data_IF_504548737847
#
_entry.id   IF_504548737847
#
_cell.length_a   1.000
_cell.length_b   1.000
_cell.length_c   1.000
_cell.angle_alpha   90.00
_cell.angle_beta   90.00
_cell.angle_gamma   90.00
#
_symmetry.space_group_name_H-M   'P 1'
#
loop_
_entity.id
_entity.type
_entity.pdbx_description
1 polymer ?
#
# COMPACT_ATOMS: atom_id res chain seq x y z
N UNK A 1 10.93 -37.98 13.62
CA UNK A 1 11.69 -37.15 13.32
C UNK A 1 11.93 -35.66 14.15
N UNK A 2 10.85 -35.51 14.72
CA UNK A 2 10.72 -33.98 15.67
C UNK A 2 11.99 -34.26 17.10
N UNK A 3 11.60 -35.72 17.70
CA UNK A 3 12.53 -35.92 18.29
C UNK A 3 14.34 -36.39 18.21
N UNK A 4 14.17 -36.71 16.95
CA UNK A 4 15.84 -37.10 16.35
C UNK A 4 16.71 -35.44 16.09
N UNK A 5 15.46 -34.56 16.12
CA UNK A 5 16.39 -33.17 15.39
C UNK A 5 16.41 -32.67 16.64
N UNK A 6 15.86 -32.89 18.20
CA UNK A 6 15.68 -31.74 19.34
C UNK A 6 14.81 -30.75 18.84
N UNK A 7 13.82 -30.38 17.67
CA UNK A 7 13.16 -29.27 17.62
C UNK A 7 11.33 -29.65 17.94
N UNK A 8 10.46 -28.81 18.04
CA UNK A 8 9.31 -28.61 18.36
C UNK A 8 8.49 -29.79 16.80
N UNK A 9 7.35 -30.01 17.18
CA UNK A 9 7.01 -30.48 16.15
C UNK A 9 6.48 -29.30 15.31
N UNK A 10 5.87 -27.99 15.19
CA UNK A 10 5.81 -27.28 14.81
C UNK A 10 6.73 -26.80 14.00
N UNK A 11 7.93 -26.75 14.75
CA UNK A 11 8.86 -26.73 13.83
C UNK A 11 9.06 -27.54 12.41
N UNK A 12 9.23 -28.92 12.64
CA UNK A 12 9.31 -29.68 11.58
C UNK A 12 8.42 -29.57 10.54
N UNK A 13 6.65 -29.83 11.19
CA UNK A 13 5.76 -29.10 10.30
C UNK A 13 5.80 -28.25 9.22
N UNK A 14 6.54 -27.05 10.02
CA UNK A 14 6.72 -25.82 9.10
C UNK A 14 7.59 -26.11 7.71
N UNK A 15 9.11 -26.96 8.28
CA UNK A 15 9.62 -27.18 7.41
C UNK A 15 9.16 -27.90 6.20
N UNK A 16 8.84 -28.77 6.57
CA UNK A 16 7.76 -29.59 5.44
C UNK A 16 6.60 -29.35 4.95
N UNK A 17 5.87 -28.39 5.14
CA UNK A 17 5.23 -27.29 4.19
C UNK A 17 5.68 -26.68 3.31
N UNK A 18 7.39 -26.48 3.45
CA UNK A 18 8.09 -25.62 2.71
C UNK A 18 8.23 -26.85 1.58
N UNK A 19 8.59 -27.51 1.68
CA UNK A 19 8.59 -29.13 0.88
C UNK A 19 7.68 -28.98 -0.62
N UNK A 20 6.55 -28.98 0.55
CA UNK A 20 5.48 -29.73 -0.23
C UNK A 20 4.56 -28.79 -0.66
N UNK A 21 4.40 -27.45 -0.64
CA UNK A 21 3.50 -26.52 -1.40
C UNK A 21 4.43 -25.13 -1.72
N UNK A 22 6.06 -25.11 -1.27
CA UNK A 22 6.46 -24.66 -2.52
C UNK A 22 6.91 -24.71 -3.76
N UNK A 23 6.97 -24.09 -4.78
CA UNK A 23 7.40 -24.45 -6.03
C UNK A 23 8.57 -24.66 -5.98
N UNK A 24 9.21 -25.16 -7.13
CA UNK A 24 10.73 -26.02 -6.75
C UNK A 24 11.59 -23.99 -6.95
N UNK A 25 11.43 -23.44 -7.49
CA UNK A 25 12.12 -22.12 -8.04
C UNK A 25 12.45 -21.68 -6.64
N UNK A 26 11.23 -21.15 -6.09
CA UNK A 26 10.97 -20.74 -4.79
C UNK A 26 11.92 -21.16 -3.67
N UNK A 27 12.02 -22.78 -3.52
CA UNK A 27 12.71 -23.27 -2.51
C UNK A 27 14.29 -23.39 -2.94
N UNK A 28 14.48 -23.65 -4.21
CA UNK A 28 16.04 -23.21 -4.50
C UNK A 28 16.17 -21.41 -3.85
N UNK A 29 15.61 -20.27 -4.21
CA UNK A 29 15.54 -18.71 -3.81
C UNK A 29 15.83 -18.93 -1.98
N UNK A 30 15.05 -19.92 -1.43
CA UNK A 30 14.99 -20.21 0.09
C UNK A 30 16.40 -20.66 0.68
N UNK A 31 16.96 -22.01 0.03
CA UNK A 31 18.00 -22.59 0.03
C UNK A 31 19.11 -21.84 -0.01
N UNK A 32 19.44 -21.28 -1.18
CA UNK A 32 20.70 -20.13 -1.36
C UNK A 32 20.48 -18.48 -0.29
N UNK A 33 19.30 -18.69 0.56
CA UNK A 33 19.60 -17.24 1.50
C UNK A 33 18.95 -16.02 0.61
N UNK A 34 18.22 -16.48 -0.95
CA UNK A 34 17.71 -15.00 -1.48
C UNK A 34 16.56 -14.41 -0.75
N UNK A 35 15.70 -15.48 -0.32
CA UNK A 35 14.40 -15.32 0.18
C UNK A 35 14.38 -15.04 1.48
N UNK A 36 13.61 -15.18 2.75
CA UNK A 36 13.88 -15.13 4.19
C UNK A 36 12.50 -16.58 4.37
N UNK A 37 12.42 -17.40 4.92
CA UNK A 37 11.51 -18.47 6.11
C UNK A 37 10.24 -17.97 6.13
N UNK A 38 10.11 -16.26 6.50
CA UNK A 38 8.97 -15.48 6.57
C UNK A 38 8.41 -15.67 5.12
N UNK A 39 9.40 -15.08 4.27
CA UNK A 39 8.68 -14.87 2.72
C UNK A 39 8.23 -16.33 2.68
N UNK A 40 8.65 -17.43 2.26
CA UNK A 40 8.21 -19.14 2.30
C UNK A 40 7.08 -19.19 2.76
N UNK A 41 6.94 -18.90 4.40
CA UNK A 41 5.44 -18.75 4.44
C UNK A 41 4.23 -17.63 4.16
N UNK A 42 4.49 -16.76 3.38
CA UNK A 42 3.59 -15.96 2.83
C UNK A 42 3.64 -16.71 1.61
N UNK A 43 4.19 -16.97 0.72
CA UNK A 43 4.41 -17.40 -0.62
C UNK A 43 3.52 -18.66 -0.61
N UNK A 44 3.63 -19.85 0.52
CA UNK A 44 2.67 -20.85 0.62
C UNK A 44 1.46 -20.88 0.60
N UNK A 45 0.81 -19.60 0.72
CA UNK A 45 -1.07 -18.91 0.92
C UNK A 45 -0.97 -19.12 -0.86
N UNK A 46 -0.10 -18.54 -1.74
CA UNK A 46 -0.64 -18.90 -3.21
C UNK A 46 -0.88 -20.06 -3.95
N UNK A 47 -1.48 -19.81 -4.47
CA UNK A 47 -1.37 -21.19 -5.50
C UNK A 47 0.18 -21.25 -6.40
N UNK A 48 0.51 -22.80 -6.51
CA UNK A 48 1.98 -22.79 -7.07
C UNK A 48 2.42 -22.48 -8.36
N UNK A 49 1.38 -22.62 -9.29
CA UNK A 49 1.62 -21.34 -10.59
C UNK A 49 1.77 -19.82 -10.40
N UNK A 50 1.27 -19.18 -9.03
CA UNK A 50 1.50 -17.91 -8.80
C UNK A 50 2.82 -17.06 -7.96
N UNK A 51 3.20 -18.19 -7.53
CA UNK A 51 4.69 -18.16 -6.06
C UNK A 51 5.50 -17.78 -6.86
N UNK A 52 5.92 -17.98 -8.60
CA UNK A 52 7.32 -17.38 -9.14
C UNK A 52 6.68 -16.10 -9.64
N UNK A 53 5.76 -15.83 -10.05
CA UNK A 53 5.43 -14.13 -10.06
C UNK A 53 5.61 -13.24 -8.84
N UNK A 54 5.13 -13.69 -7.46
CA UNK A 54 5.64 -12.86 -6.58
C UNK A 54 7.48 -13.15 -6.09
N UNK A 55 8.06 -14.22 -5.83
CA UNK A 55 9.00 -14.63 -6.08
C UNK A 55 10.19 -13.23 -6.56
N UNK A 56 9.21 -13.30 -7.69
CA UNK A 56 10.47 -11.91 -8.97
C UNK A 56 10.29 -11.17 -8.47
N UNK A 57 8.98 -10.65 -7.90
CA UNK A 57 8.77 -8.97 -7.64
C UNK A 57 9.54 -9.08 -5.81
N UNK A 58 9.53 -9.66 -5.63
CA UNK A 58 10.36 -10.37 -3.93
C UNK A 58 11.98 -9.62 -4.60
N UNK A 59 12.26 -9.84 -5.31
CA UNK A 59 13.48 -9.47 -5.92
C UNK A 59 13.93 -8.61 -6.55
N UNK A 60 13.06 -8.07 -7.14
CA UNK A 60 13.11 -6.87 -7.73
C UNK A 60 13.31 -5.58 -7.25
N UNK A 61 12.28 -5.74 -6.20
CA UNK A 61 12.07 -4.73 -5.42
C UNK A 61 12.72 -4.48 -4.26
N UNK A 62 13.13 -5.87 -3.70
CA UNK A 62 13.66 -6.25 -2.15
C UNK A 62 12.95 -5.91 -1.06
N UNK A 63 11.34 -6.77 -1.46
CA UNK A 63 10.69 -6.55 -0.76
C UNK A 63 10.80 -7.18 1.24
N UNK A 64 10.16 -6.69 1.68
CA UNK A 64 10.44 -7.55 3.25
C UNK A 64 9.26 -7.97 3.25
N UNK A 65 9.24 -9.10 4.31
CA UNK A 65 8.05 -10.45 4.88
C UNK A 65 7.09 -8.97 5.13
N UNK A 66 6.96 -8.35 5.99
CA UNK A 66 5.42 -7.58 5.90
C UNK A 66 4.99 -7.18 4.24
N UNK A 67 5.99 -6.26 3.43
CA UNK A 67 5.16 -5.92 2.29
C UNK A 67 4.74 -7.03 1.58
N UNK A 68 5.44 -8.27 1.14
CA UNK A 68 4.85 -9.63 0.50
C UNK A 68 3.65 -9.61 1.48
N UNK A 69 3.34 -10.03 2.58
CA UNK A 69 2.49 -10.36 3.56
C UNK A 69 0.85 -9.53 2.76
N UNK A 70 0.96 -8.15 2.96
CA UNK A 70 0.10 -7.21 2.39
C UNK A 70 0.09 -7.45 0.82
N UNK A 71 0.96 -7.25 -0.12
CA UNK A 71 0.34 -8.15 -1.58
C UNK A 71 -0.30 -9.00 -1.66
N UNK A 72 0.34 -10.26 -0.74
CA UNK A 72 -0.42 -11.64 -0.89
C UNK A 72 -1.58 -11.50 -0.28
N UNK A 73 -2.10 -11.16 1.23
CA UNK A 73 -3.43 -10.94 1.47
C UNK A 73 -4.50 -9.47 0.28
N UNK A 74 -3.84 -8.97 -0.14
CA UNK A 74 -4.46 -8.21 -1.22
C UNK A 74 -4.77 -9.03 -2.68
N UNK A 75 -3.82 -9.52 -3.06
CA UNK A 75 -4.40 -10.65 -4.16
C UNK A 75 -5.48 -11.52 -4.20
N UNK A 76 -5.34 -12.63 -2.75
CA UNK A 76 -6.26 -12.67 -2.07
C UNK A 76 -7.53 -12.63 -2.28
N UNK A 77 -7.96 -11.52 -1.60
CA UNK A 77 -9.13 -10.96 -1.47
C UNK A 77 -8.93 -10.31 -2.96
N UNK A 78 -8.46 -10.40 -4.02
CA UNK A 78 -8.91 -9.59 -5.84
C UNK A 78 -10.06 -10.38 -6.45
N UNK A 79 -11.00 -10.37 -6.38
CA UNK A 79 -12.38 -10.67 -6.68
C UNK A 79 -11.87 -10.78 -8.60
N UNK A 80 -11.44 -10.28 -9.22
CA UNK A 80 -11.17 -10.20 -10.44
C UNK A 80 -9.83 -10.45 -11.22
N UNK A 81 -9.49 -11.18 -12.61
CA UNK A 81 -8.02 -11.27 -12.86
C UNK A 81 -7.08 -10.41 -13.01
N UNK A 82 -8.63 -9.13 -13.71
CA UNK A 82 -7.51 -7.53 -13.90
C UNK A 82 -6.55 -6.87 -12.67
N UNK A 83 -7.76 -7.60 -11.64
CA UNK A 83 -7.43 -6.58 -10.13
C UNK A 83 -6.18 -7.12 -9.83
N UNK A 84 -5.63 -8.80 -9.93
CA UNK A 84 -4.78 -9.37 -9.91
C UNK A 84 -2.98 -9.07 -10.45
N UNK A 85 -3.75 -9.12 -12.23
CA UNK A 85 -2.72 -8.47 -13.36
C UNK A 85 -2.29 -7.12 -12.51
N UNK A 86 -3.25 -6.36 -12.08
CA UNK A 86 -2.64 -4.86 -11.99
C UNK A 86 -1.82 -4.56 -10.72
N UNK A 87 -2.29 -5.84 -9.57
CA UNK A 87 -1.36 -5.51 -7.93
C UNK A 87 -0.07 -6.26 -9.09
N UNK A 88 -0.07 -7.49 -9.17
CA UNK A 88 1.56 -8.10 -10.05
C UNK A 88 2.29 -6.71 -11.17
N UNK A 89 1.35 -6.12 -11.73
CA UNK A 89 2.24 -5.17 -12.76
C UNK A 89 2.63 -3.51 -11.61
N UNK A 90 1.92 -3.32 -11.04
CA UNK A 90 2.13 -2.31 -10.15
C UNK A 90 2.36 -2.21 -8.06
N UNK A 91 2.98 -3.43 -7.51
CA UNK A 91 3.42 -3.98 -6.71
C UNK A 91 3.53 -2.96 -5.50
N UNK A 92 4.32 -1.41 -6.03
CA UNK A 92 4.55 -0.14 -5.22
C UNK A 92 3.42 0.44 -4.36
N UNK A 93 2.57 0.58 -6.39
CA UNK A 93 1.18 1.63 -5.59
C UNK A 93 0.98 1.16 -4.69
N UNK A 94 0.37 -0.75 -4.53
CA UNK A 94 -0.08 -1.14 -3.66
C UNK A 94 0.41 -1.13 -2.45
N UNK A 95 1.43 -1.59 -1.93
CA UNK A 95 2.27 -1.12 -0.62
C UNK A 95 2.22 0.33 -0.42
N UNK A 96 2.38 1.12 -0.86
CA UNK A 96 2.19 2.81 -0.50
C UNK A 96 1.03 3.06 -0.05
N UNK A 97 -0.19 2.60 -0.89
CA UNK A 97 -1.07 3.12 -0.60
C UNK A 97 -1.86 2.32 1.19
N UNK A 98 -1.35 1.50 1.18
CA UNK A 98 -1.40 0.49 2.08
C UNK A 98 -1.04 0.95 3.23
N UNK A 99 0.43 1.37 3.15
CA UNK A 99 1.33 1.50 4.70
C UNK A 99 0.24 3.09 4.36
N UNK A 100 0.37 4.28 3.84
CA UNK A 100 -0.89 5.15 4.05
C UNK A 100 -2.12 5.15 4.76
N UNK A 101 -2.82 4.08 4.44
CA UNK A 101 -4.11 3.40 4.93
C UNK A 101 -3.72 2.93 6.85
N UNK A 102 -2.72 2.47 6.86
CA UNK A 102 -2.30 2.05 8.16
C UNK A 102 -1.50 3.26 8.88
N UNK A 103 -1.23 4.30 8.44
CA UNK A 103 -0.70 5.48 8.68
C UNK A 103 -1.99 6.40 9.16
N UNK A 104 -2.99 5.86 8.66
CA UNK A 104 -3.96 7.24 8.68
C UNK A 104 -5.09 6.47 10.22
N UNK A 105 -5.09 5.49 10.86
CA UNK A 105 -5.49 4.84 11.80
C UNK A 105 -5.07 5.41 13.26
N UNK A 106 -5.84 6.05 14.16
CA UNK A 106 -5.83 6.23 15.69
C UNK A 106 -6.51 5.33 16.30
N UNK A 107 -6.15 4.73 16.87
CA UNK A 107 -7.13 3.46 17.83
C UNK A 107 -7.79 4.53 19.22
N UNK A 108 -7.57 5.37 19.20
CA UNK A 108 -8.11 6.20 19.97
C UNK A 108 -9.60 6.70 20.15
N UNK A 109 -9.51 7.28 18.42
CA UNK A 109 -10.71 7.88 17.54
C UNK A 109 -11.34 6.88 17.68
N UNK A 110 -12.72 7.48 17.44
CA UNK A 110 -13.91 6.38 16.52
C UNK A 110 -13.76 6.44 15.54
N UNK A 111 -14.50 5.29 14.86
CA UNK A 111 -14.49 4.89 13.45
C UNK A 111 -15.18 6.11 12.61
N UNK A 112 -15.92 7.33 13.01
CA UNK A 112 -15.99 8.21 12.56
C UNK A 112 -14.85 9.19 12.33
N UNK A 113 -14.24 9.69 13.98
CA UNK A 113 -12.86 10.32 14.14
C UNK A 113 -11.89 9.12 13.26
N UNK A 114 -11.99 8.25 12.61
CA UNK A 114 -10.81 7.91 12.19
C UNK A 114 -10.76 8.12 10.41
N UNK A 115 -12.14 7.78 9.86
CA UNK A 115 -12.82 8.46 8.73
C UNK A 115 -12.17 9.29 8.30
N UNK A 116 -12.69 10.75 9.10
CA UNK A 116 -12.00 12.34 8.89
C UNK A 116 -10.52 12.36 9.46
N UNK A 117 -10.19 12.01 10.16
CA UNK A 117 -8.28 11.57 9.94
C UNK A 117 -8.01 11.00 8.64
N UNK A 118 -8.47 10.44 8.27
CA UNK A 118 -7.88 9.69 6.91
C UNK A 118 -8.17 10.94 5.64
N UNK A 119 -9.55 11.15 5.86
CA UNK A 119 -9.86 12.35 4.46
C UNK A 119 -9.59 13.53 4.61
N UNK A 120 -8.97 14.32 5.93
CA UNK A 120 -8.28 15.17 6.19
C UNK A 120 -6.78 15.12 6.05
N UNK A 121 -5.84 14.06 6.01
CA UNK A 121 -4.76 13.51 5.44
C UNK A 121 -4.58 13.45 4.20
N UNK A 122 -5.33 12.91 3.16
CA UNK A 122 -5.14 12.74 1.56
C UNK A 122 -5.71 14.29 1.58
N UNK A 123 -6.39 15.08 1.94
CA UNK A 123 -6.69 16.63 1.71
C UNK A 123 -5.68 17.44 1.65
N UNK A 124 -4.58 17.12 2.56
CA UNK A 124 -3.52 17.53 3.20
C UNK A 124 -2.13 17.55 1.94
N UNK A 125 -2.25 16.26 1.10
CA UNK A 125 -1.38 15.53 0.42
C UNK A 125 -1.36 16.45 -0.45
N UNK A 126 -2.65 15.51 -1.10
CA UNK A 126 -3.26 16.19 -2.39
C UNK A 126 -3.01 18.13 -2.73
N UNK A 127 -3.31 18.83 -1.45
CA UNK A 127 -3.11 20.13 -1.48
C UNK A 127 -1.44 20.82 -1.49
N UNK A 128 -0.20 19.75 -0.88
CA UNK A 128 0.92 19.63 -0.91
C UNK A 128 1.76 19.59 -2.17
N UNK A 129 0.82 18.29 -3.20
CA UNK A 129 1.10 18.12 -4.54
C UNK A 129 0.61 19.52 -5.69
N UNK A 130 -0.56 19.93 -5.59
CA UNK A 130 -1.05 21.09 -6.05
C UNK A 130 -0.16 21.82 -5.92
N UNK A 131 -0.19 22.77 -4.45
CA UNK A 131 0.91 23.63 -4.38
C UNK A 131 2.53 23.67 -5.43
N UNK A 132 2.92 22.13 -5.12
CA UNK A 132 4.18 21.86 -5.42
C UNK A 132 4.35 22.20 -7.21
N UNK A 133 2.54 21.89 -7.58
CA UNK A 133 2.54 22.10 -9.60
C UNK A 133 2.17 23.32 -9.86
N UNK A 134 2.32 24.30 -9.06
CA UNK A 134 1.00 25.31 -9.31
C UNK A 134 2.54 26.90 -8.59
N UNK A 135 3.31 26.25 -8.91
CA UNK A 135 4.46 27.49 -8.77
C UNK A 135 4.71 28.67 -10.08
N UNK A 136 5.24 29.74 -9.25
CA UNK A 136 4.71 30.62 -10.54
C UNK A 136 5.93 30.43 -11.95
N UNK A 137 6.84 29.54 -11.93
CA UNK A 137 7.63 29.31 -13.38
C UNK A 137 6.60 28.42 -14.30
N UNK A 138 5.92 27.47 -13.05
CA UNK A 138 5.13 26.46 -13.93
C UNK A 138 3.85 26.95 -14.63
N UNK A 139 2.90 27.80 -13.91
CA UNK A 139 2.06 28.54 -14.40
C UNK A 139 2.06 29.72 -15.37
N UNK A 140 3.23 29.77 -15.25
CA UNK A 140 3.90 31.03 -16.34
C UNK A 140 4.03 30.17 -17.54
N UNK A 141 4.31 29.03 -17.80
CA UNK A 141 4.49 28.29 -18.81
C UNK A 141 3.15 28.09 -19.69
N UNK A 142 1.80 28.29 -18.94
CA UNK A 142 0.60 27.87 -19.79
C UNK A 142 0.17 28.73 -20.44
N UNK A 143 -0.06 28.22 -21.85
CA UNK A 143 -1.16 29.05 -22.61
C UNK A 143 -2.29 30.20 -22.43
N UNK A 144 -2.95 30.63 -22.70
CA UNK A 144 -4.28 31.28 -22.16
C UNK A 144 -5.34 30.55 -23.25
N UNK A 145 -5.48 29.57 -23.53
CA UNK A 145 -6.55 28.33 -23.93
C UNK A 145 -6.27 27.58 -22.40
N UNK A 146 -5.14 27.18 -21.58
CA UNK A 146 -5.24 26.30 -20.90
C UNK A 146 -5.42 26.66 -19.61
N UNK A 147 -5.09 28.32 -19.11
CA UNK A 147 -5.50 28.93 -18.15
C UNK A 147 -7.22 29.05 -18.28
N UNK A 148 -7.89 29.57 -19.70
CA UNK A 148 -8.99 29.27 -19.86
C UNK A 148 -9.94 28.19 -18.66
N UNK A 149 -9.41 27.20 -19.82
CA UNK A 149 -9.77 25.84 -18.79
C UNK A 149 -9.67 25.56 -17.38
N UNK A 150 -8.53 25.23 -16.41
CA UNK A 150 -8.53 25.44 -15.56
C UNK A 150 -9.11 26.54 -14.66
N UNK A 151 -9.61 27.57 -15.16
CA UNK A 151 -9.91 28.94 -14.08
C UNK A 151 -11.08 28.60 -13.60
N UNK A 152 -11.81 27.34 -14.06
CA UNK A 152 -13.16 26.96 -13.36
C UNK A 152 -12.69 26.07 -12.04
N UNK A 153 -12.21 25.61 -12.27
CA UNK A 153 -11.04 24.33 -11.86
C UNK A 153 -11.05 24.99 -10.66
N UNK A 154 -10.16 26.12 -10.62
CA UNK A 154 -9.02 26.82 -9.56
C UNK A 154 -10.23 27.45 -8.87
N UNK A 155 -11.20 28.44 -9.49
CA UNK A 155 -12.54 28.95 -8.81
C UNK A 155 -13.21 27.74 -7.88
N UNK A 156 -13.33 26.45 -8.51
CA UNK A 156 -14.07 25.47 -7.53
C UNK A 156 -13.19 25.32 -6.45
N UNK A 157 -11.58 25.42 -6.52
CA UNK A 157 -10.75 24.62 -5.16
C UNK A 157 -10.96 25.57 -4.57
N UNK A 158 -10.45 27.43 -4.92
CA UNK A 158 -10.75 28.31 -3.89
C UNK A 158 -12.08 28.24 -3.46
N UNK A 159 -13.16 28.25 -3.69
CA UNK A 159 -14.73 28.15 -3.33
C UNK A 159 -14.59 27.12 -2.07
N UNK A 160 -14.26 25.92 -2.52
CA UNK A 160 -14.26 24.35 -1.35
C UNK A 160 -13.03 24.98 -0.05
N UNK A 161 -11.80 25.74 -0.38
CA UNK A 161 -10.86 25.93 0.34
C UNK A 161 -11.63 27.10 1.57
N UNK A 162 -12.32 27.80 1.36
CA UNK A 162 -12.92 28.76 2.24
C UNK A 162 -13.85 28.40 3.05
N UNK A 163 -14.79 27.04 2.38
CA UNK A 163 -15.77 26.98 3.25
C UNK A 163 -15.19 26.41 4.07
N UNK A 164 -13.85 24.92 3.72
CA UNK A 164 -13.10 24.14 4.75
C UNK A 164 -12.68 24.92 6.29
N UNK A 165 -12.16 26.43 5.61
CA UNK A 165 -11.46 27.46 6.37
C UNK A 165 -12.42 27.59 7.61
N UNK A 166 -13.88 28.13 7.02
CA UNK A 166 -14.94 28.33 7.88
C UNK A 166 -15.21 27.72 8.49
N UNK A 167 -15.76 26.07 8.01
CA UNK A 167 -15.75 25.20 9.29
C UNK A 167 -14.62 25.18 10.57
N UNK A 168 -12.58 25.07 9.70
CA UNK A 168 -12.23 24.98 11.00
C UNK A 168 -12.23 25.95 11.89
N UNK A 169 -12.68 26.98 11.52
CA UNK A 169 -12.47 28.27 12.64
C UNK A 169 -13.94 27.98 13.47
N UNK A 170 -15.20 27.60 13.31
CA UNK A 170 -15.71 27.48 14.05
C UNK A 170 -15.68 26.17 14.82
N UNK A 171 -14.87 25.48 14.84
CA UNK A 171 -14.41 24.32 15.66
C UNK A 171 -13.46 24.93 16.95
N UNK A 172 -12.49 25.65 16.05
CA UNK A 172 -11.87 25.93 16.86
C UNK A 172 -12.15 27.06 18.02
N UNK A 173 -12.83 28.01 17.56
CA UNK A 173 -13.84 29.27 18.55
C UNK A 173 -14.69 28.48 19.85
N UNK A 174 -15.34 27.29 19.49
CA UNK A 174 -15.83 26.76 20.52
C UNK A 174 -14.87 25.96 21.52
N UNK A 175 -13.69 26.07 21.38
CA UNK A 175 -12.50 25.62 22.34
C UNK A 175 -12.50 26.36 23.36
N UNK A 176 -13.28 27.12 23.60
CA UNK A 176 -12.58 28.34 24.61
C UNK A 176 -14.05 28.61 25.42
#
# INVERSE_FOLDING_TARGET
IAMLLARSLSWVSRRLSFIEKLDEGVRMHLQLGRITPTHGRELIKLPRGKQGDFLKIIIDHHLTSRQLALLVAKYLQSQTNRQQRYLLEHPMDIIERACLEDELYDPRLSIHGNRLLKTSRILIRQQHIFIGQSTDPLLNTLDTMEMEILSADFRQILSKTKTIQSILIKYHSNER
#
